data_IF_221335842608
#
_entry.id   IF_221335842608
#
_cell.length_a   1.000
_cell.length_b   1.000
_cell.length_c   1.000
_cell.angle_alpha   90.00
_cell.angle_beta   90.00
_cell.angle_gamma   90.00
#
_symmetry.space_group_name_H-M   'P 1'
#
loop_
_entity.id
_entity.type
_entity.pdbx_description
1 polymer ?
#
# COMPACT_ATOMS: atom_id res chain seq x y z
N UNK A 1 8.79 24.46 6.51
CA UNK A 1 7.68 23.67 7.16
C UNK A 1 5.65 24.43 5.80
N UNK A 2 5.67 22.64 5.12
CA UNK A 2 4.54 22.91 4.50
C UNK A 2 4.09 22.57 5.04
N UNK A 3 2.64 22.63 4.92
CA UNK A 3 1.33 22.87 6.16
C UNK A 3 0.56 21.36 5.33
N UNK A 4 0.79 20.52 6.63
CA UNK A 4 -0.02 19.29 6.31
C UNK A 4 -1.93 20.07 5.89
N UNK A 5 -2.14 19.61 5.08
CA UNK A 5 -3.68 19.69 4.42
C UNK A 5 -3.96 18.32 5.01
N UNK A 6 -4.72 18.58 6.37
CA UNK A 6 -5.21 17.58 6.87
C UNK A 6 -6.62 16.99 5.67
N UNK A 7 -6.44 15.74 5.78
CA UNK A 7 -7.43 14.71 5.02
C UNK A 7 -9.08 15.28 6.17
N UNK A 8 -9.89 16.09 5.22
CA UNK A 8 -11.19 16.53 5.84
C UNK A 8 -11.70 15.49 6.71
N UNK A 9 -11.72 13.87 6.17
CA UNK A 9 -12.29 12.90 6.41
C UNK A 9 -11.10 12.11 6.75
N UNK A 10 -10.77 11.53 8.16
CA UNK A 10 -9.76 10.21 8.32
C UNK A 10 -9.98 9.13 7.02
N UNK A 11 -9.04 8.53 6.35
CA UNK A 11 -9.29 7.33 5.73
C UNK A 11 -9.28 6.31 6.81
N UNK A 12 -10.47 5.96 6.17
CA UNK A 12 -10.38 4.08 6.85
C UNK A 12 -9.74 3.18 6.15
N UNK A 13 -9.17 2.36 7.23
CA UNK A 13 -8.16 1.25 6.21
C UNK A 13 -9.16 0.04 6.01
N UNK A 14 -9.21 -0.02 4.53
CA UNK A 14 -10.27 -0.87 3.69
C UNK A 14 -9.37 -2.54 3.56
N UNK A 15 -8.01 -2.58 4.01
CA UNK A 15 -7.54 -3.59 4.30
C UNK A 15 -6.06 -3.85 4.91
N UNK A 16 -5.59 -5.23 6.05
CA UNK A 16 -4.13 -5.19 6.46
C UNK A 16 -4.20 -6.89 6.31
N UNK A 17 -2.59 -6.71 6.11
CA UNK A 17 -1.76 -8.04 5.76
C UNK A 17 -1.08 -8.29 6.92
N UNK A 18 -0.85 -9.65 7.41
CA UNK A 18 -0.25 -9.71 8.53
C UNK A 18 0.98 -10.80 7.37
N UNK A 19 2.04 -10.14 7.67
CA UNK A 19 3.28 -10.82 7.26
C UNK A 19 4.35 -10.43 8.05
N UNK A 20 5.44 -11.58 7.24
CA UNK A 20 6.78 -11.60 8.54
C UNK A 20 7.61 -10.26 8.56
N UNK A 21 7.65 -9.49 7.49
CA UNK A 21 8.69 -8.60 7.82
C UNK A 21 7.98 -7.24 6.66
N UNK A 22 7.13 -6.28 8.04
CA UNK A 22 6.51 -5.13 6.90
C UNK A 22 7.33 -4.71 6.12
N UNK A 23 8.31 -4.08 7.10
CA UNK A 23 9.48 -2.99 6.16
C UNK A 23 9.50 -3.48 5.39
N UNK A 24 10.42 -4.45 4.58
CA UNK A 24 10.55 -5.44 3.81
C UNK A 24 9.73 -5.33 2.64
N UNK A 25 7.99 -5.65 2.72
CA UNK A 25 7.16 -5.79 2.08
C UNK A 25 6.84 -4.55 1.91
N UNK A 26 6.56 -3.51 2.09
CA UNK A 26 6.10 -2.28 2.45
C UNK A 26 6.80 -1.30 0.98
N UNK A 27 8.07 -1.70 1.16
CA UNK A 27 9.12 -1.20 -0.26
C UNK A 27 8.96 -1.77 -1.26
N UNK A 28 8.66 -3.61 -1.27
CA UNK A 28 8.67 -3.86 -2.42
C UNK A 28 7.27 -3.84 -3.30
N UNK A 29 6.00 -3.60 -2.35
CA UNK A 29 4.90 -3.35 -2.82
C UNK A 29 5.21 -1.33 -3.39
N UNK A 30 5.83 -0.65 -2.73
CA UNK A 30 5.94 0.86 -3.08
C UNK A 30 6.73 0.91 -4.63
N UNK A 31 7.46 -0.24 -4.30
CA UNK A 31 8.35 -0.07 -5.88
C UNK A 31 7.70 -0.77 -7.37
N UNK A 32 6.78 -2.08 -6.68
CA UNK A 32 5.60 -2.48 -7.76
C UNK A 32 4.90 -1.76 -8.02
N UNK A 33 4.67 -0.72 -7.19
CA UNK A 33 3.20 -0.05 -7.70
C UNK A 33 4.07 1.64 -8.36
N UNK A 34 5.21 1.91 -8.04
CA UNK A 34 5.70 2.88 -8.85
C UNK A 34 5.49 3.23 -9.54
N UNK A 35 4.89 2.73 -10.88
CA UNK A 35 4.47 3.23 -11.58
C UNK A 35 3.05 3.96 -12.14
N UNK A 36 2.14 3.29 -11.34
CA UNK A 36 1.06 4.35 -10.84
C UNK A 36 1.09 5.36 -9.92
N UNK A 37 2.09 5.48 -9.53
CA UNK A 37 2.29 6.91 -8.34
C UNK A 37 1.72 8.13 -9.22
N UNK A 38 0.90 9.19 -8.60
CA UNK A 38 0.28 10.36 -8.88
C UNK A 38 1.70 11.13 -9.26
N UNK A 39 2.36 11.55 -7.60
CA UNK A 39 3.60 11.96 -7.97
C UNK A 39 4.56 11.06 -7.29
N UNK A 40 5.70 11.54 -7.28
CA UNK A 40 7.27 10.99 -6.84
C UNK A 40 7.38 10.81 -5.88
N UNK A 41 7.13 12.13 -5.30
CA UNK A 41 7.46 12.80 -3.79
C UNK A 41 6.52 11.86 -2.56
N UNK A 42 5.54 11.60 -3.09
CA UNK A 42 4.38 10.91 -2.45
C UNK A 42 3.68 9.52 -2.90
N UNK A 43 2.98 8.95 -1.51
CA UNK A 43 2.49 7.44 -2.08
C UNK A 43 1.58 7.37 -2.39
N UNK A 44 0.52 8.17 -3.37
CA UNK A 44 -0.61 8.09 -3.83
C UNK A 44 -0.75 7.88 -5.13
N UNK A 45 -1.39 6.30 -5.19
CA UNK A 45 -1.25 5.67 -6.79
C UNK A 45 -2.49 6.03 -7.31
N UNK A 46 -2.83 6.23 -8.27
CA UNK A 46 -3.87 6.59 -9.69
C UNK A 46 -4.00 5.03 -9.63
N UNK A 47 -4.61 4.16 -9.15
CA UNK A 47 -5.19 2.87 -9.03
C UNK A 47 -6.65 2.77 -8.42
N UNK A 48 -7.48 1.74 -9.09
CA UNK A 48 -8.89 1.57 -8.62
C UNK A 48 -8.64 0.72 -6.98
N UNK A 49 -9.33 0.45 -5.84
CA UNK A 49 -9.42 -0.43 -4.66
C UNK A 49 -9.56 -1.62 -5.19
N UNK A 50 -9.90 -2.42 -5.85
CA UNK A 50 -9.65 -3.61 -6.54
C UNK A 50 -8.73 -4.12 -7.03
N UNK A 51 -7.98 -3.49 -7.96
CA UNK A 51 -7.27 -3.71 -8.69
C UNK A 51 -5.39 -3.66 -7.69
N UNK A 52 -5.88 -2.28 -6.69
CA UNK A 52 -5.15 -2.46 -5.92
C UNK A 52 -4.82 -3.53 -4.87
N UNK A 53 -6.06 -3.98 -4.16
CA UNK A 53 -5.98 -5.38 -3.37
C UNK A 53 -5.40 -6.32 -4.11
N UNK A 54 -5.62 -6.72 -5.25
CA UNK A 54 -5.41 -8.02 -6.46
C UNK A 54 -4.23 -7.79 -6.41
N UNK A 55 -3.52 -7.07 -6.88
CA UNK A 55 -1.75 -6.78 -6.89
C UNK A 55 -1.33 -6.71 -5.64
N UNK A 56 -1.71 -6.47 -4.54
CA UNK A 56 -1.29 -6.41 -3.33
C UNK A 56 -1.25 -7.66 -2.78
N UNK A 57 -2.32 -8.55 -3.12
CA UNK A 57 -2.79 -10.08 -2.72
C UNK A 57 -1.46 -10.80 -3.41
N UNK A 58 -1.66 -10.57 -4.73
CA UNK A 58 -0.39 -11.97 -5.72
C UNK A 58 0.80 -11.13 -5.35
N UNK A 59 1.46 -10.20 -4.57
CA UNK A 59 2.71 -10.43 -4.53
C UNK A 59 3.07 -10.89 -2.66
N UNK A 60 1.77 -11.01 -2.03
CA UNK A 60 2.18 -11.47 -0.93
C UNK A 60 2.17 -12.83 -1.02
N UNK A 61 1.96 -13.84 -2.45
CA UNK A 61 1.24 -15.10 -2.05
C UNK A 61 2.59 -15.58 -0.88
N UNK A 62 3.24 -15.81 -0.73
CA UNK A 62 4.83 -16.20 0.39
C UNK A 62 4.81 -15.35 1.39
N UNK A 63 4.61 -14.32 1.45
CA UNK A 63 5.16 -14.02 2.62
C UNK A 63 4.02 -13.38 3.76
N UNK A 64 3.02 -14.28 3.73
CA UNK A 64 1.97 -13.76 4.68
C UNK A 64 2.34 -14.97 6.14
N UNK A 65 1.63 -14.26 6.83
CA UNK A 65 1.69 -15.39 8.12
C UNK A 65 0.39 -16.00 7.92
N UNK A 66 0.36 -17.26 8.22
CA UNK A 66 -0.40 -17.99 8.24
C UNK A 66 -1.27 -17.88 9.86
N UNK A 67 -2.67 -17.16 9.83
CA UNK A 67 -3.38 -17.11 11.14
C UNK A 67 -3.54 -18.82 11.36
N UNK A 68 -3.05 -19.11 12.61
CA UNK A 68 -2.94 -20.59 12.82
C UNK A 68 -4.58 -20.77 13.63
#
# INVERSE_FOLDING_TARGET
MNSATGVVIPFGVRAVWSVKDAHRIETIIHEKLSEYRIRKDREFFAMNYREAFRSINNILREERIKEL
#
